data_IF_611404807410
#
_entry.id   IF_611404807410
#
_cell.length_a   1.000
_cell.length_b   1.000
_cell.length_c   1.000
_cell.angle_alpha   90.00
_cell.angle_beta   90.00
_cell.angle_gamma   90.00
#
_symmetry.space_group_name_H-M   'P 1'
#
loop_
_entity.id
_entity.type
_entity.pdbx_description
1 polymer ?
#
# COMPACT_ATOMS: atom_id res chain seq x y z
N UNK A 1 -18.01 16.26 -15.52
CA UNK A 1 -17.49 14.93 -15.71
C UNK A 1 -18.69 14.00 -16.32
N UNK A 2 -18.06 13.24 -17.04
CA UNK A 2 -19.07 11.70 -17.67
C UNK A 2 -18.93 10.84 -17.23
N UNK A 3 -19.18 10.16 -16.29
CA UNK A 3 -19.26 8.46 -15.72
C UNK A 3 -19.05 7.47 -16.49
N UNK A 4 -20.44 8.25 -17.84
CA UNK A 4 -20.10 6.77 -18.68
C UNK A 4 -19.02 6.53 -20.06
N UNK A 5 -18.38 7.59 -19.96
CA UNK A 5 -17.46 8.13 -20.24
C UNK A 5 -16.10 6.90 -19.65
N UNK A 6 -16.33 7.65 -18.73
CA UNK A 6 -14.83 6.61 -17.62
C UNK A 6 -15.21 5.55 -17.53
N UNK A 7 -16.55 4.72 -17.23
CA UNK A 7 -16.63 3.51 -16.75
C UNK A 7 -16.24 3.15 -18.46
N UNK A 8 -17.03 3.25 -19.79
CA UNK A 8 -16.31 2.72 -21.09
C UNK A 8 -15.00 2.60 -21.18
N UNK A 9 -14.04 3.67 -20.80
CA UNK A 9 -12.44 3.67 -21.01
C UNK A 9 -11.97 2.09 -19.94
N UNK A 10 -12.70 2.65 -18.52
CA UNK A 10 -12.37 1.65 -17.50
C UNK A 10 -12.67 0.02 -18.25
N UNK A 11 -13.54 0.09 -18.91
CA UNK A 11 -14.44 -1.27 -19.32
C UNK A 11 -12.98 -2.38 -20.43
N UNK A 12 -12.83 -0.73 -21.20
CA UNK A 12 -12.14 -1.35 -22.32
C UNK A 12 -10.61 -1.16 -21.92
N UNK A 13 -10.01 -1.53 -21.03
CA UNK A 13 -8.59 -0.87 -20.77
C UNK A 13 -7.74 0.33 -21.27
N UNK A 14 -8.65 1.25 -21.66
CA UNK A 14 -8.13 2.06 -22.72
C UNK A 14 -7.73 3.24 -21.52
N UNK A 15 -6.13 2.66 -21.28
CA UNK A 15 -5.62 3.26 -19.85
C UNK A 15 -5.26 5.12 -19.86
N UNK A 16 -4.56 5.38 -21.49
CA UNK A 16 -4.29 6.40 -21.40
C UNK A 16 -5.59 7.48 -21.74
N UNK A 17 -6.96 7.08 -22.00
CA UNK A 17 -8.41 8.08 -21.96
C UNK A 17 -8.85 7.69 -20.31
N UNK A 18 -8.29 6.66 -19.99
CA UNK A 18 -8.40 6.55 -17.98
C UNK A 18 -8.11 7.37 -17.59
N UNK A 19 -6.96 7.72 -17.78
CA UNK A 19 -5.71 8.43 -16.69
C UNK A 19 -6.20 10.09 -17.22
N UNK A 20 -6.42 10.42 -18.36
CA UNK A 20 -7.00 11.98 -18.51
C UNK A 20 -8.17 11.79 -17.58
N UNK A 21 -9.47 11.01 -17.73
CA UNK A 21 -10.36 11.52 -17.36
C UNK A 21 -10.41 11.17 -15.97
N UNK A 22 -9.64 10.49 -14.83
CA UNK A 22 -9.42 10.04 -13.32
C UNK A 22 -8.65 11.05 -13.02
N UNK A 23 -7.49 11.79 -13.97
CA UNK A 23 -7.27 12.94 -13.22
C UNK A 23 -8.35 14.21 -13.08
N UNK A 24 -9.34 14.57 -14.37
CA UNK A 24 -9.73 14.67 -13.68
C UNK A 24 -11.35 15.10 -12.91
N UNK A 25 -11.29 13.87 -12.62
CA UNK A 25 -12.35 13.11 -11.36
C UNK A 25 -11.16 13.56 -10.18
N UNK A 26 -10.30 13.21 -9.93
CA UNK A 26 -9.82 13.76 -8.62
C UNK A 26 -9.47 15.04 -8.49
N UNK A 27 -8.62 15.69 -9.63
CA UNK A 27 -8.92 17.17 -9.05
C UNK A 27 -10.16 17.98 -8.69
N UNK A 28 -11.23 17.40 -9.39
CA UNK A 28 -12.17 18.05 -9.23
C UNK A 28 -13.29 17.59 -7.71
N UNK A 29 -12.63 16.68 -7.34
CA UNK A 29 -13.39 15.77 -6.06
C UNK A 29 -14.37 15.43 -6.14
N UNK A 30 -14.47 14.86 -7.15
CA UNK A 30 -15.46 14.21 -7.96
C UNK A 30 -16.16 13.50 -6.73
N UNK A 31 -16.93 12.76 -5.71
CA UNK A 31 -17.32 11.99 -5.26
C UNK A 31 -18.29 11.45 -5.79
N UNK A 32 -19.10 11.46 -6.67
CA UNK A 32 -20.29 10.38 -7.36
C UNK A 32 -19.44 9.49 -7.97
N UNK A 33 -17.82 9.79 -8.61
CA UNK A 33 -17.67 8.58 -9.06
C UNK A 33 -17.00 7.43 -8.23
N UNK A 34 -17.30 7.47 -6.89
CA UNK A 34 -16.67 6.86 -5.88
C UNK A 34 -16.89 5.51 -6.03
N UNK A 35 -18.32 5.15 -6.11
CA UNK A 35 -18.65 3.70 -6.17
C UNK A 35 -17.95 3.25 -7.48
N UNK A 36 -18.11 3.70 -8.48
CA UNK A 36 -17.47 3.50 -9.89
C UNK A 36 -15.94 3.28 -10.05
N UNK A 37 -15.27 4.18 -9.15
CA UNK A 37 -13.81 3.93 -8.80
C UNK A 37 -13.78 2.67 -7.88
N UNK A 38 -14.44 2.32 -6.54
CA UNK A 38 -13.94 0.72 -5.55
C UNK A 38 -14.48 -0.14 -6.50
N UNK A 39 -15.49 -0.02 -7.23
CA UNK A 39 -15.97 -1.33 -8.08
C UNK A 39 -14.91 -1.64 -8.80
N UNK A 40 -13.81 -0.52 -10.25
CA UNK A 40 -13.10 -1.30 -10.85
C UNK A 40 -11.52 -1.19 -9.76
N UNK A 41 -11.43 -0.26 -8.95
CA UNK A 41 -10.12 -1.02 -8.18
C UNK A 41 -10.26 -2.51 -7.62
N UNK A 42 -11.33 -3.02 -7.34
CA UNK A 42 -11.94 -4.39 -6.81
C UNK A 42 -11.55 -5.61 -7.88
N UNK A 43 -11.92 -5.19 -9.21
CA UNK A 43 -12.28 -5.72 -10.35
C UNK A 43 -11.21 -5.84 -11.05
N UNK A 44 -10.36 -4.59 -11.52
CA UNK A 44 -9.51 -4.57 -12.51
C UNK A 44 -8.42 -5.42 -12.13
N UNK A 45 -7.30 -6.29 -13.48
CA UNK A 45 -6.38 -6.81 -13.35
C UNK A 45 -5.11 -6.04 -13.20
N UNK A 46 -4.89 -5.04 -14.21
CA UNK A 46 -4.62 -4.29 -14.53
C UNK A 46 -3.50 -2.89 -13.54
N UNK A 47 -2.80 -3.65 -13.04
CA UNK A 47 -1.84 -2.85 -11.81
C UNK A 47 -2.01 -1.41 -12.58
N UNK A 48 -1.49 -1.07 -13.43
CA UNK A 48 -1.32 -0.04 -14.03
C UNK A 48 -3.06 0.91 -13.55
N UNK A 49 -4.04 0.65 -14.07
CA UNK A 49 -5.13 1.15 -14.17
C UNK A 49 -5.76 1.18 -12.71
N UNK A 50 -5.31 0.04 -11.70
CA UNK A 50 -6.04 0.16 -10.37
C UNK A 50 -5.09 1.47 -9.71
N UNK A 51 -3.82 1.40 -9.96
CA UNK A 51 -3.24 2.34 -9.52
C UNK A 51 -3.28 4.04 -9.57
N UNK A 52 -3.78 4.17 -10.69
CA UNK A 52 -4.27 5.32 -10.85
C UNK A 52 -5.91 5.70 -10.18
N UNK A 53 -6.66 4.48 -10.26
CA UNK A 53 -8.08 4.27 -9.43
C UNK A 53 -7.44 5.02 -8.17
N UNK A 54 -6.55 4.06 -7.06
CA UNK A 54 -5.97 4.62 -6.50
C UNK A 54 -6.02 5.67 -5.58
N UNK A 55 -5.15 6.38 -6.65
CA UNK A 55 -4.72 7.58 -6.36
C UNK A 55 -5.60 8.48 -6.58
N UNK A 56 -6.66 8.32 -7.78
CA UNK A 56 -7.89 9.31 -7.77
C UNK A 56 -8.50 8.97 -6.56
N UNK A 57 -9.10 8.11 -5.94
CA UNK A 57 -9.84 7.60 -4.66
C UNK A 57 -9.02 8.60 -3.23
N UNK A 58 -7.61 8.90 -3.46
CA UNK A 58 -6.73 9.62 -2.73
C UNK A 58 -7.09 11.08 -2.82
N UNK A 59 -6.91 11.67 -4.10
CA UNK A 59 -7.08 12.88 -4.52
C UNK A 59 -8.71 13.70 -4.55
N UNK A 60 -9.69 12.46 -4.14
CA UNK A 60 -10.88 12.81 -3.78
C UNK A 60 -11.16 13.19 -2.47
N UNK A 61 -10.38 12.28 -1.29
CA UNK A 61 -10.44 11.87 0.07
C UNK A 61 -11.41 12.09 1.09
N UNK A 62 -12.20 10.96 0.27
CA UNK A 62 -13.59 10.50 0.97
C UNK A 62 -12.88 9.09 1.72
N UNK A 63 -13.16 9.31 2.93
CA UNK A 63 -12.99 8.56 3.98
C UNK A 63 -13.54 6.73 3.53
N UNK A 64 -14.58 6.69 2.79
CA UNK A 64 -15.21 5.32 2.20
C UNK A 64 -14.61 5.01 0.92
N UNK A 65 -13.41 5.42 1.14
CA UNK A 65 -12.40 5.01 0.22
C UNK A 65 -11.30 3.71 0.89
N UNK A 66 -11.11 4.03 2.09
CA UNK A 66 -10.17 3.55 2.90
C UNK A 66 -10.21 2.10 2.99
N UNK A 67 -11.16 1.65 3.89
CA UNK A 67 -11.37 0.01 3.82
C UNK A 67 -11.29 -0.50 2.09
N UNK A 68 -11.75 -0.16 1.30
CA UNK A 68 -11.55 -0.70 -0.23
C UNK A 68 -10.25 -0.39 -0.59
N UNK A 69 -9.33 0.38 -0.20
CA UNK A 69 -7.83 0.14 -0.64
C UNK A 69 -6.94 -0.60 0.67
N UNK A 70 -7.37 -0.67 1.89
CA UNK A 70 -6.99 -1.63 2.89
C UNK A 70 -7.31 -3.08 2.39
N UNK A 71 -8.20 -3.60 1.82
CA UNK A 71 -8.32 -4.80 1.68
C UNK A 71 -7.87 -5.00 -0.04
N UNK A 72 -7.68 -4.23 -0.78
CA UNK A 72 -6.65 -4.62 -1.62
C UNK A 72 -5.08 -4.62 -1.67
N UNK A 73 -4.71 -3.64 -0.88
CA UNK A 73 -3.60 -3.52 -0.27
C UNK A 73 -2.94 -5.54 0.42
N UNK A 74 -4.45 -6.30 1.18
CA UNK A 74 -3.65 -7.29 1.95
C UNK A 74 -4.35 -7.95 0.17
N UNK A 75 -5.28 -8.60 -0.45
CA UNK A 75 -5.21 -8.89 -1.83
C UNK A 75 -3.90 -9.50 -2.36
N UNK A 76 -4.14 -10.91 -2.09
CA UNK A 76 -3.03 -11.61 -2.98
C UNK A 76 -2.88 -11.51 -4.40
N UNK A 77 -3.83 -10.45 -5.08
CA UNK A 77 -3.62 -10.57 -6.45
C UNK A 77 -2.74 -8.93 -6.55
N UNK A 78 -2.26 -8.26 -5.57
CA UNK A 78 -1.56 -6.90 -5.50
C UNK A 78 -0.20 -7.18 -5.02
N UNK A 79 0.39 -8.12 -4.90
CA UNK A 79 1.50 -8.96 -4.44
C UNK A 79 2.41 -8.62 -5.56
N UNK A 80 3.31 -7.65 -5.01
CA UNK A 80 4.45 -6.70 -5.93
C UNK A 80 4.27 -5.58 -6.49
N UNK A 81 3.32 -4.78 -6.13
CA UNK A 81 2.55 -4.06 -6.71
C UNK A 81 1.45 -3.13 -5.72
N UNK A 82 1.24 -2.85 -4.72
CA UNK A 82 1.18 -2.46 -3.02
C UNK A 82 1.32 -1.47 -3.05
N UNK A 83 2.67 -0.79 -3.01
CA UNK A 83 3.26 0.79 -3.00
C UNK A 83 2.30 1.98 -3.17
N UNK A 84 2.01 1.70 -4.74
CA UNK A 84 0.74 2.99 -4.72
C UNK A 84 -0.57 2.95 -3.83
N UNK A 85 -0.68 1.88 -3.51
CA UNK A 85 -2.28 1.65 -2.50
C UNK A 85 -2.01 1.98 -1.69
N UNK A 86 -1.05 1.56 -0.47
CA UNK A 86 -0.37 2.07 0.46
C UNK A 86 -0.16 3.79 0.06
N UNK A 87 0.75 4.57 -0.40
CA UNK A 87 0.51 5.84 -0.75
C UNK A 87 -0.82 6.49 -1.05
N UNK A 88 -2.04 5.76 -1.28
CA UNK A 88 -3.39 6.51 -2.06
C UNK A 88 -3.79 6.21 -0.19
N UNK A 89 -3.37 5.74 0.63
CA UNK A 89 -3.96 6.22 2.12
C UNK A 89 -3.25 7.37 2.98
N UNK A 90 -2.14 8.23 2.07
CA UNK A 90 -1.87 9.42 3.15
C UNK A 90 -2.98 10.54 3.43
N UNK A 91 -4.27 10.74 2.93
CA UNK A 91 -4.79 12.02 2.91
C UNK A 91 -5.61 11.00 4.14
N UNK A 92 -5.59 9.79 4.75
CA UNK A 92 -6.57 9.72 6.09
C UNK A 92 -5.87 9.17 7.63
N UNK A 93 -6.53 8.85 8.49
CA UNK A 93 -6.36 8.12 9.68
C UNK A 93 -6.54 7.08 9.25
N UNK A 94 -5.06 6.16 9.18
CA UNK A 94 -4.97 4.52 9.77
C UNK A 94 -4.77 4.20 11.33
N UNK A 95 -5.15 4.48 11.67
CA UNK A 95 -5.12 3.91 12.85
C UNK A 95 -6.04 2.83 13.09
N UNK A 96 -6.88 2.73 12.75
CA UNK A 96 -7.86 1.73 12.33
C UNK A 96 -6.83 0.55 11.95
N UNK A 97 -6.14 0.56 11.48
CA UNK A 97 -5.42 -0.68 10.30
C UNK A 97 -3.76 -0.61 10.78
N UNK A 98 -3.51 -0.35 11.98
CA UNK A 98 -1.59 -0.11 12.51
C UNK A 98 -1.47 -1.67 12.53
N UNK A 99 -2.02 -2.70 12.70
CA UNK A 99 -1.69 -4.08 12.47
C UNK A 99 -1.27 -4.07 11.27
N UNK A 100 -2.28 -4.05 10.01
CA UNK A 100 -2.17 -3.83 8.59
C UNK A 100 -0.57 -2.96 8.29
N UNK A 101 -0.67 -2.13 8.69
CA UNK A 101 0.70 -1.49 8.11
C UNK A 101 1.83 -2.54 8.14
N UNK A 102 1.89 -2.69 9.95
CA UNK A 102 3.40 -3.50 10.18
C UNK A 102 2.86 -4.50 9.80
N UNK A 103 2.27 -5.06 9.28
CA UNK A 103 2.76 -6.60 8.16
C UNK A 103 2.95 -6.14 7.25
N UNK A 104 3.05 -5.31 6.48
CA UNK A 104 3.25 -4.87 5.20
C UNK A 104 4.31 -4.28 5.35
N UNK A 105 5.20 -3.87 6.55
CA UNK A 105 6.40 -2.85 6.93
C UNK A 105 7.35 -4.53 7.13
N UNK A 106 6.98 -5.66 7.78
CA UNK A 106 7.80 -6.13 7.99
C UNK A 106 7.89 -7.62 7.05
N UNK A 107 6.81 -7.69 6.06
CA UNK A 107 6.92 -8.33 4.79
C UNK A 107 7.12 -7.80 3.47
N UNK A 108 6.75 -6.94 3.35
CA UNK A 108 6.47 -5.87 2.21
C UNK A 108 8.27 -5.88 1.61
N UNK A 109 8.03 -6.05 0.09
CA UNK A 109 9.21 -5.63 -0.65
C UNK A 109 9.92 -3.88 -0.40
N UNK A 110 11.16 -3.19 -0.97
CA UNK A 110 10.95 -2.03 -0.32
C UNK A 110 10.19 -1.00 -0.25
N UNK A 111 9.78 -0.89 -1.73
CA UNK A 111 8.69 0.34 -1.40
C UNK A 111 7.45 0.00 -0.70
N UNK A 112 6.81 -0.71 -0.62
CA UNK A 112 5.78 -1.44 0.52
C UNK A 112 6.23 -1.15 1.82
N UNK A 113 7.57 -1.66 2.03
CA UNK A 113 8.00 -1.57 3.65
C UNK A 113 8.42 0.31 4.00
N UNK A 114 8.73 1.00 2.99
CA UNK A 114 8.52 2.45 2.73
C UNK A 114 7.66 3.15 3.19
N UNK A 115 6.52 2.67 2.31
CA UNK A 115 5.08 3.42 2.41
C UNK A 115 4.55 3.28 3.60
N UNK A 116 4.47 1.76 4.01
CA UNK A 116 3.90 1.08 5.25
C UNK A 116 4.45 2.44 6.68
N UNK A 117 5.87 2.50 6.56
CA UNK A 117 6.33 3.01 7.44
C UNK A 117 5.94 4.15 7.42
N UNK A 118 5.92 5.04 6.55
CA UNK A 118 5.47 6.39 6.47
C UNK A 118 4.11 6.75 6.49
N UNK A 119 3.10 6.25 6.14
CA UNK A 119 1.67 5.66 7.07
C UNK A 119 1.74 5.85 9.19
N UNK A 120 2.55 4.99 9.34
CA UNK A 120 2.76 4.58 10.64
C UNK A 120 3.60 5.89 11.62
N UNK A 121 4.29 6.52 10.55
CA UNK A 121 4.92 7.83 11.31
C UNK A 121 4.01 9.10 11.00
N UNK A 122 3.29 9.01 9.91
CA UNK A 122 2.44 10.62 9.43
C UNK A 122 1.09 10.21 9.58
N UNK A 123 0.41 9.02 9.63
CA UNK A 123 -1.01 8.78 9.78
C UNK A 123 -1.47 8.21 11.11
N UNK A 124 -1.18 7.95 11.89
CA UNK A 124 -1.90 7.79 12.94
C UNK A 124 -2.09 8.47 13.97
N UNK A 125 -3.43 9.18 13.89
CA UNK A 125 -3.76 10.74 14.34
C UNK A 125 -4.30 9.82 15.39
N UNK A 126 -5.11 8.75 15.92
CA UNK A 126 -6.02 8.52 16.89
C UNK A 126 -5.52 7.59 17.75
N UNK A 127 -6.33 7.30 18.89
CA UNK A 127 -5.39 6.93 20.28
C UNK A 127 -6.12 5.85 20.04
N UNK A 128 -5.01 4.56 20.01
CA UNK A 128 -5.00 3.24 19.58
C UNK A 128 -4.51 2.35 21.49
N UNK A 129 -5.67 1.25 21.49
CA UNK A 129 -5.07 0.28 22.69
C UNK A 129 -3.93 -0.07 22.89
N UNK A 130 -3.54 0.32 24.45
CA UNK A 130 -2.01 -0.56 24.62
C UNK A 130 -1.82 -1.67 23.99
N UNK A 131 -2.99 -2.95 23.90
CA UNK A 131 -3.24 -4.26 23.32
C UNK A 131 -2.73 -4.38 22.05
N UNK A 132 -2.96 -2.87 21.12
CA UNK A 132 -2.83 -3.20 19.65
C UNK A 132 -1.28 -2.88 19.50
N UNK A 133 -0.75 -1.50 20.32
CA UNK A 133 0.37 -1.03 20.67
C UNK A 133 1.35 -2.20 20.77
N UNK A 134 1.19 -3.33 21.75
CA UNK A 134 2.14 -3.89 22.66
C UNK A 134 1.99 -5.13 20.91
N UNK A 135 1.22 -5.87 20.93
CA UNK A 135 1.09 -6.36 19.39
C UNK A 135 1.92 -6.04 18.43
N UNK A 136 1.89 -4.92 18.09
CA UNK A 136 2.77 -4.43 17.26
C UNK A 136 4.64 -4.56 17.61
N UNK A 137 4.49 -4.28 18.85
CA UNK A 137 5.61 -4.17 19.19
C UNK A 137 6.61 -5.13 19.41
N UNK A 138 5.63 -6.20 20.14
CA UNK A 138 6.31 -7.85 19.40
C UNK A 138 6.57 -7.85 18.23
N UNK A 139 5.53 -8.02 17.24
CA UNK A 139 5.87 -8.04 15.91
C UNK A 139 7.53 -7.72 15.25
N UNK A 140 7.74 -6.59 15.35
CA UNK A 140 8.76 -5.69 15.23
C UNK A 140 10.02 -6.39 15.97
N UNK A 141 9.52 -6.18 17.44
CA UNK A 141 10.80 -6.89 17.68
C UNK A 141 11.45 -8.43 17.68
N UNK A 142 10.34 -9.06 17.16
CA UNK A 142 11.00 -10.30 16.78
C UNK A 142 11.56 -10.42 15.58
N UNK A 143 11.05 -9.58 14.44
CA UNK A 143 11.79 -9.60 12.67
C UNK A 143 13.22 -9.00 13.27
N UNK A 144 13.22 -7.74 14.29
CA UNK A 144 15.13 -7.20 14.84
C UNK A 144 15.54 -8.43 15.01
N UNK A 145 14.93 -9.40 16.19
CA UNK A 145 16.03 -10.34 16.53
C UNK A 145 16.49 -11.30 15.55
N UNK A 146 15.57 -11.35 14.39
CA UNK A 146 16.10 -12.68 13.36
C UNK A 146 17.07 -11.86 12.14
N UNK A 147 16.44 -10.68 12.08
CA UNK A 147 17.66 -9.70 11.45
C UNK A 147 19.04 -9.85 12.22
N UNK A 148 19.03 -9.80 13.38
CA UNK A 148 20.16 -9.99 14.43
C UNK A 148 21.04 -11.29 13.69
N UNK A 149 20.30 -12.30 13.95
CA UNK A 149 20.33 -13.60 14.17
C UNK A 149 21.28 -13.91 12.54
N UNK A 150 20.18 -13.39 11.70
CA UNK A 150 20.79 -13.51 9.92
C UNK A 150 21.99 -12.65 9.83
N UNK A 151 22.33 -11.73 10.24
CA UNK A 151 23.52 -10.81 10.02
C UNK A 151 24.46 -11.45 10.63
N UNK A 152 24.48 -11.71 11.63
CA UNK A 152 25.47 -12.91 12.60
C UNK A 152 26.33 -13.47 11.17
N UNK A 153 24.69 -14.81 11.01
CA UNK A 153 25.34 -15.65 10.32
C UNK A 153 25.86 -15.28 8.91
N UNK A 154 25.59 -14.34 8.10
CA UNK A 154 26.29 -13.78 7.05
C UNK A 154 27.59 -13.07 7.28
N UNK A 155 27.80 -12.46 8.08
CA UNK A 155 29.36 -11.85 8.65
C UNK A 155 30.18 -13.22 8.95
N UNK A 156 30.05 -14.64 9.26
CA UNK A 156 30.45 -15.60 9.76
C UNK A 156 30.82 -16.33 8.40
N UNK A 157 29.57 -16.23 7.31
CA UNK A 157 29.97 -16.94 5.97
C UNK A 157 31.27 -16.29 5.38
N UNK A 158 30.92 -14.66 5.21
CA UNK A 158 31.50 -13.78 4.71
C UNK A 158 33.24 -14.03 5.07
N UNK A 159 33.63 -14.07 6.50
CA UNK A 159 34.70 -14.05 6.86
C UNK A 159 35.36 -15.43 6.34
N UNK A 160 34.40 -16.52 6.38
CA UNK A 160 34.60 -17.98 5.39
C UNK A 160 34.91 -18.09 4.26
N UNK A 161 34.40 -17.13 3.43
CA UNK A 161 34.12 -17.11 2.00
C UNK A 161 35.97 -16.55 1.63
N UNK A 162 36.19 -15.49 2.85
CA UNK A 162 37.72 -14.59 2.44
C UNK A 162 39.12 -15.74 2.70
N UNK A 163 38.60 -16.62 3.62
CA UNK A 163 39.63 -17.35 3.93
C UNK A 163 39.78 -18.45 2.68
N UNK A 164 38.58 -18.92 1.99
CA UNK A 164 38.96 -19.82 0.68
C UNK A 164 39.63 -19.30 -0.12
N UNK A 165 39.83 -17.55 -0.72
CA UNK A 165 40.57 -16.85 -1.45
C UNK A 165 42.35 -16.96 -1.35
N UNK A 166 42.71 -17.19 -0.26
CA UNK A 166 44.36 -17.89 0.11
C UNK A 166 45.00 -18.55 -0.53
N UNK A 167 44.14 -19.26 -1.50
CA UNK A 167 45.54 -20.77 -2.29
C UNK A 167 45.12 -19.86 -4.08
#
# INVERSE_FOLDING_TARGET
>A
MNLEKLKKALKEEKIDEAEGILEEVGTNKYEPAIPLLIEFLKSTDNHRLRNSIALTLSDIENEIAVEPLIEMINDPKTLGFRGSLLFALKPFDCSSHLETLIYHLLSGNFEVQMEAYQLIEENIHSDLSDDVILKCIIKVKKELDEIERKKEILSDALDLLFSLKEV
#
